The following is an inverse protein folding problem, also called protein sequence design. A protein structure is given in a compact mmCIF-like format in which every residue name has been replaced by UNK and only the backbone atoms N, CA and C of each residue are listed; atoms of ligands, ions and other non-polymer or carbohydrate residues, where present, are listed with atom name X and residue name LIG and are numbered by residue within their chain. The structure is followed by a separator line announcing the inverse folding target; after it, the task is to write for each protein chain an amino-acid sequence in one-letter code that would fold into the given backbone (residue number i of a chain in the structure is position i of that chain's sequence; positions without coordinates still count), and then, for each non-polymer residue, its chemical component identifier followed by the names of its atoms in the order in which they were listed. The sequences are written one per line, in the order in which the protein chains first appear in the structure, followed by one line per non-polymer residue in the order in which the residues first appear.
data_IF_935356272994
#
_entry.id   IF_935356272994
#
_cell.length_a   1.000
_cell.length_b   1.000
_cell.length_c   1.000
_cell.angle_alpha   90.00
_cell.angle_beta   90.00
_cell.angle_gamma   90.00
#
_symmetry.space_group_name_H-M   'P 1'
#
loop_
_entity.id
_entity.type
_entity.pdbx_description
1 polymer ?
#
# COMPACT_ATOMS: atom_id res chain seq x y z
N UNK A 1 -20.58 12.43 -10.97
CA UNK A 1 -19.60 11.34 -11.88
C UNK A 1 -18.07 11.67 -11.36
N UNK A 2 -17.54 12.29 -10.56
CA UNK A 2 -16.47 12.00 -10.60
C UNK A 2 -16.09 10.63 -9.18
N UNK A 3 -16.63 9.92 -8.77
CA UNK A 3 -16.99 8.97 -8.28
C UNK A 3 -17.11 7.50 -9.01
N UNK A 4 -17.75 8.02 -10.15
CA UNK A 4 -17.94 6.89 -11.50
C UNK A 4 -16.59 6.42 -12.01
N UNK A 5 -16.15 7.97 -12.35
CA UNK A 5 -14.78 7.60 -13.24
C UNK A 5 -13.44 7.22 -12.32
N UNK A 6 -13.33 7.48 -10.66
CA UNK A 6 -12.63 6.93 -9.64
C UNK A 6 -13.42 5.16 -9.62
N UNK A 7 -14.25 4.75 -9.51
CA UNK A 7 -14.33 3.82 -9.65
C UNK A 7 -14.22 2.79 -11.00
N UNK A 8 -14.65 3.40 -11.80
CA UNK A 8 -14.34 2.61 -13.73
C UNK A 8 -12.31 2.40 -13.13
N UNK A 9 -11.81 3.47 -12.69
CA UNK A 9 -10.36 3.43 -13.30
C UNK A 9 -9.77 1.89 -11.98
N UNK A 10 -10.50 2.06 -10.61
CA UNK A 10 -9.92 1.14 -10.11
C UNK A 10 -10.41 -0.57 -10.67
N UNK A 11 -11.71 -0.45 -11.21
CA UNK A 11 -12.01 -1.98 -12.24
C UNK A 11 -10.84 -2.08 -13.12
N UNK A 12 -10.50 -1.20 -14.14
CA UNK A 12 -9.56 -1.40 -14.94
C UNK A 12 -8.64 -1.70 -14.68
N UNK A 13 -7.95 -0.50 -13.31
CA UNK A 13 -6.42 -1.16 -12.79
C UNK A 13 -6.92 -2.66 -12.40
N UNK A 14 -7.51 -3.15 -11.47
CA UNK A 14 -7.70 -4.66 -10.60
C UNK A 14 -7.79 -5.66 -12.55
N UNK A 15 -8.60 -5.46 -13.17
CA UNK A 15 -8.75 -6.08 -14.36
C UNK A 15 -7.74 -6.53 -15.12
N UNK A 16 -7.36 -5.47 -15.29
CA UNK A 16 -5.39 -5.23 -16.18
C UNK A 16 -4.40 -5.90 -15.21
N UNK A 17 -4.53 -5.70 -13.82
CA UNK A 17 -3.63 -6.28 -13.00
C UNK A 17 -3.65 -7.80 -13.04
N UNK A 18 -5.29 -8.01 -13.22
CA UNK A 18 -5.14 -9.27 -13.06
C UNK A 18 -4.29 -10.51 -14.18
N UNK A 19 -3.95 -9.90 -15.48
CA UNK A 19 -3.14 -10.76 -16.57
C UNK A 19 -2.22 -10.90 -16.39
N UNK A 20 -2.01 -12.29 -16.41
CA UNK A 20 -0.63 -12.53 -16.20
C UNK A 20 0.40 -12.00 -17.32
N UNK A 21 1.49 -12.77 -17.07
CA UNK A 21 2.76 -12.26 -17.67
C UNK A 21 2.48 -12.63 -19.73
N UNK A 22 3.01 -11.96 -20.44
CA UNK A 22 2.54 -11.39 -21.79
C UNK A 22 4.06 -11.93 -22.45
N UNK A 23 4.03 -11.73 -23.47
CA UNK A 23 5.46 -11.24 -24.34
C UNK A 23 5.92 -9.74 -24.54
N UNK A 24 4.97 -9.07 -23.73
CA UNK A 24 5.01 -7.06 -24.02
C UNK A 24 5.34 -7.00 -22.50
N UNK A 25 4.85 -7.92 -21.35
CA UNK A 25 4.80 -7.56 -20.07
C UNK A 25 5.25 -8.62 -19.46
N UNK A 26 6.56 -8.90 -19.46
CA UNK A 26 7.38 -10.53 -18.38
C UNK A 26 7.23 -10.48 -17.15
N UNK A 27 6.97 -9.54 -16.54
CA UNK A 27 7.24 -9.08 -15.18
C UNK A 27 5.41 -9.31 -14.72
N UNK A 28 4.20 -9.20 -15.53
CA UNK A 28 2.79 -9.30 -15.39
C UNK A 28 2.73 -7.80 -15.63
N UNK A 29 1.20 -7.28 -15.52
CA UNK A 29 0.32 -6.05 -15.32
C UNK A 29 0.17 -5.88 -13.93
N UNK A 30 1.10 -6.19 -12.72
CA UNK A 30 0.81 -5.75 -11.66
C UNK A 30 0.77 -4.23 -11.23
N UNK A 31 1.54 -3.43 -12.24
CA UNK A 31 1.85 -2.26 -12.04
C UNK A 31 0.81 -0.99 -12.41
N UNK A 32 -0.33 -1.89 -13.09
CA UNK A 32 -1.29 -1.36 -13.70
C UNK A 32 -2.46 -1.20 -12.27
N UNK A 33 -2.48 -1.57 -11.30
CA UNK A 33 -2.61 -1.19 -9.87
C UNK A 33 -1.93 -0.13 -9.35
N UNK A 34 -1.03 -0.27 -9.20
CA UNK A 34 -0.19 1.33 -9.23
C UNK A 34 -0.66 2.64 -9.65
N UNK A 35 -0.75 2.57 -11.02
CA UNK A 35 -1.40 3.90 -11.52
C UNK A 35 -2.69 3.98 -11.07
N UNK A 36 -3.49 3.28 -11.28
CA UNK A 36 -4.87 3.26 -10.83
C UNK A 36 -4.87 4.03 -8.68
N UNK A 37 -4.35 3.89 -8.74
CA UNK A 37 -4.35 4.05 -6.98
C UNK A 37 -3.60 5.61 -7.24
N UNK A 38 -2.57 5.94 -7.88
CA UNK A 38 -1.76 7.19 -8.03
C UNK A 38 -2.92 7.78 -8.78
N UNK A 39 -3.99 7.79 -9.68
CA UNK A 39 -4.95 8.66 -10.09
C UNK A 39 -5.98 8.98 -9.09
N UNK A 40 -6.17 7.72 -8.07
CA UNK A 40 -7.42 7.93 -7.41
C UNK A 40 -6.92 8.83 -6.04
N UNK A 41 -5.28 8.56 -6.02
CA UNK A 41 -4.97 10.23 -5.04
C UNK A 41 -5.26 11.09 -5.21
N UNK A 42 -4.54 11.72 -6.50
CA UNK A 42 -4.79 12.87 -7.38
C UNK A 42 -6.12 13.19 -7.21
N UNK A 43 -7.28 12.32 -7.79
CA UNK A 43 -8.61 12.84 -7.56
C UNK A 43 -9.28 12.99 -6.08
N UNK A 44 -8.46 12.55 -5.05
CA UNK A 44 -8.56 12.76 -3.62
C UNK A 44 -8.39 13.88 -3.56
N UNK A 45 -7.31 14.28 -3.71
CA UNK A 45 -6.35 15.62 -3.62
C UNK A 45 -7.11 16.41 -4.24
N UNK A 46 -7.44 16.51 -5.46
CA UNK A 46 -8.36 17.33 -5.67
C UNK A 46 -9.53 17.93 -5.22
N UNK A 47 -10.55 16.66 -4.89
CA UNK A 47 -11.35 17.06 -4.01
C UNK A 47 -11.26 17.46 -2.67
N UNK A 48 -10.11 17.64 -1.96
CA UNK A 48 -9.72 18.08 -1.27
C UNK A 48 -9.87 19.87 -1.28
N UNK A 49 -8.89 20.10 -1.92
CA UNK A 49 -8.60 21.44 -2.95
C UNK A 49 -9.73 22.13 -2.89
N UNK A 50 -10.80 21.53 -3.65
CA UNK A 50 -12.06 22.05 -3.81
C UNK A 50 -12.85 21.93 -2.56
N UNK A 51 -12.93 20.98 -1.46
CA UNK A 51 -13.55 21.38 -0.22
C UNK A 51 -12.87 23.26 0.80
N UNK A 52 -11.45 22.88 0.63
CA UNK A 52 -10.77 24.29 1.09
C UNK A 52 -10.98 25.39 0.38
N UNK A 53 -11.34 25.38 -0.65
CA UNK A 53 -12.04 26.45 -1.61
C UNK A 53 -12.86 27.33 -1.12
N UNK A 54 -13.83 26.39 -1.26
CA UNK A 54 -15.11 26.79 -0.83
C UNK A 54 -15.23 27.02 0.29
N UNK A 55 -14.71 26.42 1.24
CA UNK A 55 -14.79 26.89 3.04
C UNK A 55 -13.91 27.81 3.40
N UNK A 56 -12.41 28.79 2.20
CA UNK A 56 -12.48 29.95 2.17
C UNK A 56 -13.00 31.04 1.99
N UNK A 57 -13.96 30.49 0.84
CA UNK A 57 -15.17 31.66 0.20
C UNK A 57 -16.30 31.56 1.00
N UNK A 58 -16.41 30.81 1.64
CA UNK A 58 -17.43 30.84 2.80
C UNK A 58 -16.66 31.87 4.17
N UNK A 59 -15.66 31.79 4.61
CA UNK A 59 -15.01 32.57 5.25
C UNK A 59 -15.23 33.94 4.78
N UNK A 60 -15.10 34.38 3.63
CA UNK A 60 -14.85 35.61 3.11
C UNK A 60 -16.20 36.28 2.80
N UNK A 61 -17.16 35.64 2.41
CA UNK A 61 -18.49 36.30 1.97
C UNK A 61 -19.71 35.68 2.75
N UNK A 62 -19.44 35.03 3.90
CA UNK A 62 -20.30 34.66 5.09
C UNK A 62 -21.42 33.34 4.29
N UNK A 63 -22.13 33.02 5.45
CA UNK A 63 -22.73 31.61 4.66
C UNK A 63 -23.85 31.97 4.57
N UNK A 64 -24.42 31.63 3.29
CA UNK A 64 -26.42 31.72 3.15
C UNK A 64 -26.39 30.12 2.93
N UNK A 65 -27.38 29.84 4.13
CA UNK A 65 -28.53 29.11 4.17
C UNK A 65 -29.48 28.72 3.43
N UNK A 66 -28.83 28.18 2.95
CA UNK A 66 -30.13 27.13 1.61
C UNK A 66 -30.08 25.53 2.41
N UNK A 67 -31.52 25.66 3.11
CA UNK A 67 -32.14 24.26 3.55
C UNK A 67 -32.76 23.49 2.99
N UNK A 68 -32.34 22.74 2.27
CA UNK A 68 -32.49 21.28 1.65
C UNK A 68 -32.93 20.28 2.28
N UNK A 69 -33.66 20.13 3.36
CA UNK A 69 -33.76 18.92 4.37
C UNK A 69 -34.12 17.61 3.39
N UNK A 70 -34.32 17.75 1.86
CA UNK A 70 -34.28 16.40 0.88
C UNK A 70 -32.61 16.12 0.89
N UNK A 71 -31.48 17.23 0.56
CA UNK A 71 -30.74 16.92 0.52
C UNK A 71 -29.16 16.05 1.62
N UNK A 72 -30.43 17.01 3.03
CA UNK A 72 -29.76 15.92 4.22
C UNK A 72 -29.93 14.34 4.37
N UNK A 73 -31.29 14.11 3.60
CA UNK A 73 -31.28 12.87 3.83
C UNK A 73 -31.07 11.95 2.97
N UNK A 74 -30.59 12.75 1.64
CA UNK A 74 -29.42 11.97 0.69
C UNK A 74 -27.81 11.69 1.24
N UNK A 75 -27.56 13.14 1.37
CA UNK A 75 -26.38 12.77 1.99
C UNK A 75 -26.13 11.70 3.29
N UNK A 76 -27.48 11.64 4.48
CA UNK A 76 -27.46 10.23 5.18
C UNK A 76 -27.16 8.80 4.60
N UNK A 77 -28.16 8.93 3.54
CA UNK A 77 -28.05 7.60 3.02
C UNK A 77 -26.56 6.94 2.34
N UNK A 78 -26.06 8.27 1.55
CA UNK A 78 -25.03 8.25 1.12
C UNK A 78 -23.89 7.48 2.04
N UNK A 79 -23.72 7.99 3.08
CA UNK A 79 -23.10 7.86 4.58
C UNK A 79 -23.08 6.14 4.12
N UNK A 80 -24.01 5.94 4.92
CA UNK A 80 -24.41 4.21 5.12
C UNK A 80 -23.97 3.45 3.78
N UNK A 81 -24.33 3.52 2.73
CA UNK A 81 -23.54 2.89 1.30
C UNK A 81 -22.34 3.23 1.18
N UNK A 82 -21.77 4.13 1.25
CA UNK A 82 -20.45 4.39 1.31
C UNK A 82 -19.28 3.64 2.35
N UNK A 83 -20.31 3.56 3.63
CA UNK A 83 -19.67 2.94 4.99
C UNK A 83 -19.55 1.58 4.45
N UNK A 84 -20.96 0.92 3.89
CA UNK A 84 -20.73 -0.37 3.84
C UNK A 84 -19.80 -0.91 2.46
N UNK A 85 -19.77 -0.09 1.41
CA UNK A 85 -18.77 -0.41 0.42
C UNK A 85 -17.77 -0.28 0.39
N UNK A 86 -17.36 0.59 1.28
CA UNK A 86 -15.95 0.83 1.48
C UNK A 86 -15.20 -0.34 3.14
N UNK A 87 -15.79 -0.39 3.64
CA UNK A 87 -15.94 -1.86 4.36
C UNK A 87 -15.87 -3.14 3.82
N UNK A 88 -16.62 -3.04 2.97
CA UNK A 88 -16.28 -4.33 1.83
C UNK A 88 -15.17 -4.27 0.90
N UNK A 89 -14.91 -2.88 0.37
CA UNK A 89 -13.97 -3.11 -0.50
C UNK A 89 -12.68 -3.07 0.39
N UNK A 90 -12.09 -2.77 1.49
CA UNK A 90 -11.41 -2.74 2.51
C UNK A 90 -10.87 -4.24 2.97
N UNK A 91 -11.93 -5.13 3.21
CA UNK A 91 -11.78 -6.43 3.45
C UNK A 91 -11.33 -7.51 2.39
N UNK A 92 -12.03 -6.97 0.59
CA UNK A 92 -11.29 -7.81 -0.19
C UNK A 92 -9.79 -7.41 -0.59
N UNK A 93 -9.43 -5.84 -0.20
CA UNK A 93 -8.26 -5.58 -0.69
C UNK A 93 -7.29 -5.81 0.30
N UNK A 94 -7.55 -6.43 1.35
CA UNK A 94 -6.39 -7.09 2.39
C UNK A 94 -5.93 -8.60 2.11
N UNK A 95 -7.47 -9.20 1.81
CA UNK A 95 -7.13 -10.61 1.24
C UNK A 95 -6.41 -10.72 -0.30
N UNK A 96 -6.89 -9.55 -0.79
CA UNK A 96 -5.80 -9.54 -2.35
C UNK A 96 -4.88 -8.97 -2.41
N UNK A 97 -4.70 -8.22 -1.57
CA UNK A 97 -3.25 -7.24 -1.59
C UNK A 97 -3.20 -5.92 -2.32
N UNK A 98 -4.57 -6.22 -3.25
CA UNK A 98 -5.02 -5.17 -3.98
C UNK A 98 -4.69 -3.92 -3.36
N UNK A 99 -4.03 -2.74 -4.44
CA UNK A 99 -3.47 -1.58 -3.63
C UNK A 99 -4.44 -0.77 -4.40
N UNK A 100 -5.06 -0.93 -5.61
CA UNK A 100 -6.37 -0.23 -6.21
C UNK A 100 -7.82 -0.43 -5.61
N UNK A 101 -8.04 -1.18 -5.28
CA UNK A 101 -8.84 -1.69 -4.35
C UNK A 101 -8.77 -0.73 -2.41
N UNK A 102 -7.55 -0.70 -2.33
CA UNK A 102 -7.51 -0.01 -1.26
C UNK A 102 -7.34 1.50 -1.49
N UNK A 103 -7.05 1.62 -2.87
CA UNK A 103 -7.55 3.51 -2.98
C UNK A 103 -8.85 3.69 -3.00
N UNK A 104 -9.71 3.05 -3.74
CA UNK A 104 -11.27 3.35 -3.97
C UNK A 104 -11.74 3.24 -2.23
N UNK A 105 -11.45 2.10 -1.52
CA UNK A 105 -12.17 2.23 -0.40
C UNK A 105 -11.76 3.71 0.54
N UNK A 106 -10.61 4.33 0.33
CA UNK A 106 -10.01 5.52 0.88
C UNK A 106 -11.25 6.62 0.45
N UNK A 107 -10.92 6.73 -1.08
CA UNK A 107 -11.81 7.71 -1.42
C UNK A 107 -13.26 7.65 -1.08
N UNK A 108 -14.29 6.15 -0.98
CA UNK A 108 -15.63 6.68 -0.45
C UNK A 108 -15.19 6.86 0.65
N UNK A 109 -14.23 7.00 2.01
CA UNK A 109 -13.93 7.22 2.96
C UNK A 109 -13.45 9.09 3.04
N UNK A 110 -13.08 9.27 1.95
CA UNK A 110 -12.80 11.06 1.64
C UNK A 110 -14.10 11.68 1.78
N UNK A 111 -14.99 10.87 0.78
CA UNK A 111 -16.51 11.33 1.04
C UNK A 111 -17.20 11.14 1.95
N UNK A 112 -17.36 10.09 2.68
CA UNK A 112 -17.72 10.04 4.19
C UNK A 112 -17.53 11.65 4.96
N UNK A 113 -15.98 11.97 5.12
CA UNK A 113 -15.94 12.61 6.16
C UNK A 113 -16.37 13.84 5.31
N UNK A 114 -16.31 14.21 4.07
CA UNK A 114 -17.10 15.35 3.35
C UNK A 114 -18.52 15.11 3.97
N UNK A 115 -19.26 14.80 4.04
CA UNK A 115 -20.38 14.30 3.96
C UNK A 115 -20.57 14.83 5.44
N UNK A 116 -20.23 14.04 6.48
CA UNK A 116 -20.06 14.30 7.95
C UNK A 116 -19.43 15.81 8.25
N UNK A 117 -18.81 16.32 7.73
CA UNK A 117 -18.33 17.32 8.11
C UNK A 117 -19.50 18.88 7.35
N UNK A 118 -20.64 18.41 6.71
CA UNK A 118 -21.36 19.21 6.23
C UNK A 118 -22.66 18.92 7.17
N UNK A 119 -22.88 18.03 7.49
CA UNK A 119 -23.65 17.63 8.49
C UNK A 119 -23.46 18.54 9.57
N UNK A 120 -22.19 18.50 10.42
CA UNK A 120 -21.81 19.22 11.48
C UNK A 120 -21.46 20.21 11.29
N UNK A 121 -21.54 21.24 10.37
CA UNK A 121 -21.50 22.11 9.49
C UNK A 121 -22.93 23.18 9.77
N UNK A 122 -23.98 22.24 9.40
CA UNK A 122 -25.37 22.50 9.57
C UNK A 122 -26.01 22.71 10.83
N UNK A 123 -25.44 21.58 11.88
CA UNK A 123 -25.87 21.38 13.11
C UNK A 123 -25.45 22.37 13.89
N UNK A 124 -24.32 23.01 13.51
CA UNK A 124 -23.66 24.43 14.39
C UNK A 124 -24.09 25.39 13.91
N UNK A 125 -24.63 25.55 12.77
CA UNK A 125 -25.58 26.69 12.33
C UNK A 125 -26.84 27.06 12.73
N UNK A 126 -27.52 25.91 12.58
CA UNK A 126 -28.72 25.29 13.20
C UNK A 126 -28.67 25.77 15.23
N UNK A 127 -28.16 25.56 15.50
CA UNK A 127 -27.74 25.63 17.61
C UNK A 127 -27.10 27.30 17.66
N UNK A 128 -26.32 27.68 16.83
CA UNK A 128 -26.19 28.82 16.70
C UNK A 128 -27.22 29.78 16.76
N UNK A 129 -28.43 29.73 15.58
CA UNK A 129 -29.90 30.22 15.48
C UNK A 129 -30.44 30.19 16.78
N UNK A 130 -31.02 28.66 17.20
CA UNK A 130 -32.11 28.85 18.18
C UNK A 130 -30.99 29.42 19.60
N UNK A 131 -29.66 29.66 19.77
CA UNK A 131 -29.14 30.32 21.13
C UNK A 131 -28.62 31.88 20.30
N UNK A 132 -29.21 32.33 19.55
CA UNK A 132 -28.55 33.49 19.07
C UNK A 132 -27.04 33.96 19.48
N UNK A 133 -26.57 32.90 18.94
CA UNK A 133 -24.87 33.14 18.89
C UNK A 133 -24.66 32.82 17.39
N UNK A 134 -24.67 34.13 16.59
CA UNK A 134 -24.45 34.23 15.43
C UNK A 134 -22.97 33.51 14.78
N UNK A 135 -21.86 34.04 16.02
CA UNK A 135 -20.31 33.11 15.58
C UNK A 135 -20.47 32.22 15.33
N UNK A 136 -21.37 30.73 15.96
CA UNK A 136 -21.18 29.56 15.79
C UNK A 136 -21.34 28.96 14.22
N UNK A 137 -21.52 30.14 13.44
CA UNK A 137 -21.45 29.91 11.82
C UNK A 137 -20.20 30.23 11.18
N UNK A 138 -18.96 30.53 11.66
CA UNK A 138 -17.19 30.29 11.95
C UNK A 138 -17.02 28.63 12.09
N UNK A 139 -18.15 28.05 12.52
CA UNK A 139 -17.56 26.72 12.75
C UNK A 139 -17.66 25.75 11.94
N UNK A 140 -18.69 26.12 10.94
CA UNK A 140 -18.80 25.28 9.72
C UNK A 140 -17.67 25.24 8.98
N UNK A 141 -16.92 26.52 8.08
CA UNK A 141 -15.61 26.36 7.39
C UNK A 141 -14.69 26.02 8.15
N UNK A 142 -14.27 26.19 9.51
CA UNK A 142 -13.92 25.69 10.22
C UNK A 142 -13.20 23.67 10.54
N UNK A 143 -14.33 22.97 10.58
CA UNK A 143 -14.34 22.17 10.75
C UNK A 143 -14.42 21.12 9.20
N UNK A 144 -15.00 22.16 8.09
CA UNK A 144 -14.45 21.64 6.21
C UNK A 144 -12.99 21.95 6.06
N UNK A 145 -12.55 22.38 7.07
CA UNK A 145 -10.50 23.09 6.75
C UNK A 145 -10.30 21.78 7.46
N UNK A 146 -10.57 21.17 8.53
CA UNK A 146 -10.21 20.26 9.53
C UNK A 146 -10.55 19.18 8.48
N UNK A 147 -11.58 18.75 8.30
CA UNK A 147 -11.81 17.73 7.85
C UNK A 147 -10.86 16.99 6.32
N UNK A 148 -10.86 18.28 5.24
CA UNK A 148 -9.87 18.99 4.17
C UNK A 148 -8.90 18.22 4.60
N UNK A 149 -8.49 18.72 5.37
CA UNK A 149 -7.01 18.12 6.16
C UNK A 149 -6.56 16.79 6.09
N UNK A 150 -7.75 16.18 6.52
CA UNK A 150 -7.85 15.01 7.45
C UNK A 150 -7.55 13.95 5.75
N UNK A 151 -8.24 14.86 4.44
CA UNK A 151 -8.43 13.80 3.56
C UNK A 151 -7.13 14.09 2.57
N UNK A 152 -6.43 15.22 2.93
CA UNK A 152 -5.15 15.69 2.19
C UNK A 152 -3.86 14.68 2.23
N UNK A 153 -4.07 14.08 3.94
CA UNK A 153 -3.34 13.45 4.40
C UNK A 153 -3.34 11.74 4.11
N UNK A 154 -4.67 11.84 3.32
CA UNK A 154 -4.84 10.28 3.11
C UNK A 154 -5.03 9.72 1.46
N UNK A 155 -5.06 11.22 0.70
CA UNK A 155 -4.61 11.32 -0.41
C UNK A 155 -2.44 11.39 -0.80
N UNK A 156 -1.94 12.05 0.20
CA UNK A 156 -0.73 12.01 -0.06
C UNK A 156 -0.31 10.16 0.52
N UNK A 157 -1.28 9.72 1.50
CA UNK A 157 -0.51 8.54 1.61
C UNK A 157 -0.96 7.22 0.67
N UNK A 158 -1.79 7.49 -0.27
CA UNK A 158 -2.23 6.93 -1.40
C UNK A 158 -0.98 7.14 -2.49
N UNK A 159 -1.44 8.40 -2.80
CA UNK A 159 0.22 8.56 -3.82
C UNK A 159 1.38 8.02 -3.31
N UNK A 160 1.58 7.76 -2.57
CA UNK A 160 3.26 8.34 -2.18
C UNK A 160 3.41 6.41 -2.22
N UNK A 161 2.06 5.89 -1.43
CA UNK A 161 1.97 3.77 -1.80
C UNK A 161 2.16 3.19 -3.15
N UNK A 162 1.18 4.13 -3.59
CA UNK A 162 1.27 4.02 -5.40
C UNK A 162 2.61 4.22 -6.01
N UNK A 163 2.91 5.80 -5.90
CA UNK A 163 4.40 5.76 -6.81
C UNK A 163 5.48 5.08 -5.81
N UNK A 164 5.77 4.92 -4.88
CA UNK A 164 6.71 3.71 -4.58
C UNK A 164 6.52 2.87 -5.31
N UNK A 165 5.49 2.09 -5.88
CA UNK A 165 5.11 0.40 -6.18
C UNK A 165 5.90 0.87 -7.72
N UNK A 166 5.85 2.03 -8.40
CA UNK A 166 5.92 2.27 -9.80
C UNK A 166 7.60 2.27 -9.91
N UNK A 167 8.31 3.05 -8.63
CA UNK A 167 9.96 3.35 -8.73
C UNK A 167 10.37 2.28 -7.72
N UNK A 168 9.70 1.03 -8.05
CA UNK A 168 10.19 -0.07 -7.68
C UNK A 168 10.96 -0.18 -5.97
N UNK A 169 10.21 0.42 -5.20
CA UNK A 169 10.40 0.84 -3.91
C UNK A 169 10.29 -0.68 -2.98
N UNK A 170 11.70 -0.68 -2.19
CA UNK A 170 11.63 -1.83 -0.99
C UNK A 170 10.29 -1.98 -0.09
N UNK A 171 10.10 -3.35 -0.10
CA UNK A 171 9.14 -4.03 0.68
C UNK A 171 9.33 -3.55 2.21
N UNK A 172 8.37 -3.36 2.86
CA UNK A 172 8.16 -2.96 4.55
C UNK A 172 9.25 -3.76 4.90
N UNK A 173 9.74 -3.24 5.71
CA UNK A 173 10.49 -4.15 7.27
C UNK A 173 10.21 -5.39 7.71
N UNK A 174 8.70 -5.41 8.18
CA UNK A 174 8.15 -6.50 8.47
C UNK A 174 8.36 -7.48 7.65
N UNK A 175 8.13 -7.62 5.95
CA UNK A 175 8.10 -8.37 5.21
C UNK A 175 9.31 -9.21 4.56
N UNK A 176 10.39 -7.99 4.54
CA UNK A 176 11.79 -8.23 4.65
C UNK A 176 12.54 -9.03 5.93
N UNK A 177 11.97 -8.79 6.83
CA UNK A 177 12.26 -9.56 8.27
C UNK A 177 11.81 -11.08 8.15
N UNK A 178 10.75 -11.22 7.13
CA UNK A 178 10.43 -12.39 7.14
C UNK A 178 10.89 -13.21 6.37
N UNK A 179 11.54 -12.67 5.18
CA UNK A 179 12.59 -13.00 4.20
C UNK A 179 13.52 -13.57 5.10
N UNK A 180 13.82 -12.58 5.72
CA UNK A 180 15.48 -12.79 6.42
C UNK A 180 15.40 -13.97 7.49
N UNK A 181 14.28 -13.84 7.97
CA UNK A 181 13.81 -15.44 8.75
C UNK A 181 13.93 -16.66 8.07
N UNK A 182 13.85 -16.66 6.98
CA UNK A 182 13.53 -17.86 6.30
C UNK A 182 14.56 -18.56 5.85
N UNK A 183 15.25 -17.46 5.01
CA UNK A 183 17.02 -17.54 4.81
C UNK A 183 17.55 -17.76 5.85
N UNK A 184 17.46 -17.62 7.71
CA UNK A 184 18.12 -18.19 8.28
C UNK A 184 17.66 -19.59 8.75
N UNK A 185 16.55 -19.87 8.70
CA UNK A 185 16.48 -20.91 9.25
C UNK A 185 17.12 -22.35 8.65
N UNK A 186 17.77 -22.06 7.00
CA UNK A 186 17.96 -22.49 6.03
C UNK A 186 19.51 -22.32 6.72
N UNK A 187 20.39 -21.43 7.61
CA UNK A 187 21.66 -21.57 7.70
C UNK A 187 22.98 -22.62 8.19
N UNK A 188 22.13 -23.85 8.13
CA UNK A 188 23.14 -25.18 8.04
C UNK A 188 23.67 -25.71 7.06
N UNK A 189 22.82 -24.73 5.95
CA UNK A 189 23.06 -25.03 4.37
C UNK A 189 23.67 -24.13 3.66
N UNK A 190 24.32 -22.98 4.31
CA UNK A 190 24.50 -21.49 3.80
C UNK A 190 25.34 -21.19 4.20
N UNK A 191 26.31 -20.27 3.63
CA UNK A 191 27.62 -19.89 4.19
C UNK A 191 26.79 -18.18 4.15
N UNK A 192 26.40 -17.48 3.63
CA UNK A 192 25.44 -16.37 3.72
C UNK A 192 24.96 -16.22 2.52
N UNK A 193 23.94 -15.14 2.51
CA UNK A 193 23.15 -14.42 1.64
C UNK A 193 23.55 -12.64 1.58
N UNK A 194 23.36 -12.00 0.50
CA UNK A 194 23.85 -10.63 0.16
C UNK A 194 22.64 -9.90 -0.81
N UNK A 195 22.82 -8.93 -1.38
CA UNK A 195 22.12 -8.19 -2.99
C UNK A 195 20.50 -8.33 -2.92
N UNK A 196 20.21 -9.18 -1.19
CA UNK A 196 18.32 -8.95 -1.20
C UNK A 196 18.12 -7.58 -1.45
N UNK A 197 17.47 -7.56 -2.79
CA UNK A 197 16.52 -6.47 -3.21
C UNK A 197 14.91 -7.24 -3.50
N UNK A 198 14.27 -6.24 -2.89
CA UNK A 198 12.77 -6.74 -3.17
C UNK A 198 11.82 -5.42 -3.32
N UNK A 199 10.50 -5.78 -4.37
CA UNK A 199 9.97 -4.43 -5.03
C UNK A 199 8.31 -5.28 -4.87
N UNK A 200 7.48 -4.19 -4.97
CA UNK A 200 6.17 -4.70 -4.85
C UNK A 200 5.40 -3.94 -6.89
N UNK A 201 4.77 -4.97 -7.08
CA UNK A 201 4.18 -4.59 -8.37
C UNK A 201 2.53 -4.92 -8.01
N UNK A 202 1.77 -3.44 -7.84
CA UNK A 202 0.59 -4.32 -7.25
C UNK A 202 0.73 -5.12 -6.15
N UNK A 203 -0.23 -6.16 -6.52
CA UNK A 203 -0.18 -7.10 -5.40
C UNK A 203 0.77 -8.14 -5.40
N UNK A 204 1.85 -8.28 -6.56
CA UNK A 204 2.35 -9.03 -6.34
C UNK A 204 4.18 -8.55 -5.66
N UNK A 205 4.91 -9.66 -5.23
CA UNK A 205 5.99 -9.08 -5.03
C UNK A 205 7.21 -10.09 -5.56
N UNK A 206 8.15 -8.79 -5.64
CA UNK A 206 9.37 -9.80 -6.52
C UNK A 206 10.59 -9.54 -5.09
N UNK A 207 11.30 -10.53 -5.26
CA UNK A 207 12.19 -10.69 -4.43
C UNK A 207 13.73 -11.34 -5.05
N UNK A 208 14.63 -10.11 -5.50
CA UNK A 208 15.75 -11.07 -5.59
C UNK A 208 17.12 -11.41 -4.87
N UNK A 209 18.12 -12.45 -4.46
CA UNK A 209 18.58 -12.35 -3.80
C UNK A 209 20.01 -13.13 -4.08
N UNK A 210 21.37 -13.50 -3.24
CA UNK A 210 22.10 -13.92 -3.67
C UNK A 210 22.98 -14.59 -2.62
N UNK A 211 23.25 -16.45 -2.90
CA UNK A 211 22.85 -17.14 -1.75
C UNK A 211 24.76 -17.40 -1.90
N UNK A 212 25.64 -17.26 -0.89
CA UNK A 212 26.93 -18.38 -0.61
C UNK A 212 26.32 -19.05 -0.20
N UNK A 213 27.13 -20.63 -1.18
CA UNK A 213 27.58 -21.58 -0.52
C UNK A 213 29.32 -22.50 -0.57
N UNK A 214 29.21 -23.54 -0.07
CA UNK A 214 30.40 -24.08 0.04
C UNK A 214 30.72 -24.36 -1.17
N UNK A 215 31.81 -24.44 -1.59
CA UNK A 215 32.54 -24.46 -2.73
C UNK A 215 32.44 -25.97 -3.21
N UNK A 216 32.28 -27.03 -2.53
CA UNK A 216 31.81 -28.51 -2.54
C UNK A 216 30.77 -28.96 -2.81
N UNK A 217 29.82 -27.59 -2.52
CA UNK A 217 28.24 -28.02 -2.71
C UNK A 217 27.96 -28.46 -4.06
N UNK A 218 27.32 -29.44 -4.91
CA UNK A 218 27.21 -30.00 -6.40
C UNK A 218 26.27 -28.56 -6.65
N UNK A 219 26.06 -28.55 -7.99
CA UNK A 219 25.02 -27.83 -8.95
C UNK A 219 23.70 -28.19 -8.76
N UNK A 220 23.29 -29.71 -8.10
CA UNK A 220 22.44 -30.23 -8.51
C UNK A 220 22.11 -30.18 -6.61
N UNK A 221 22.78 -30.04 -5.60
CA UNK A 221 22.09 -29.83 -4.49
C UNK A 221 22.56 -28.44 -3.90
N UNK A 222 22.97 -27.58 -4.45
CA UNK A 222 22.62 -25.39 -4.67
C UNK A 222 21.28 -25.66 -4.87
N UNK A 223 20.73 -25.63 -6.21
CA UNK A 223 19.91 -25.69 -7.03
C UNK A 223 18.58 -26.20 -5.92
N UNK A 224 18.44 -27.62 -5.16
CA UNK A 224 17.86 -28.54 -4.25
C UNK A 224 17.37 -27.65 -3.28
N UNK A 225 18.30 -26.80 -2.90
CA UNK A 225 18.79 -25.80 -1.21
C UNK A 225 17.79 -24.60 -1.99
N UNK A 226 18.06 -24.08 -3.16
CA UNK A 226 17.40 -22.91 -3.48
C UNK A 226 15.40 -23.35 -3.81
N UNK A 227 15.41 -24.11 -4.69
CA UNK A 227 14.35 -24.02 -4.77
C UNK A 227 13.13 -24.58 -3.12
N UNK A 228 13.79 -25.09 -2.23
CA UNK A 228 13.22 -25.22 -1.15
C UNK A 228 13.20 -23.90 -0.51
N UNK A 229 14.34 -22.96 -0.29
CA UNK A 229 14.14 -21.60 0.28
C UNK A 229 13.03 -20.56 -0.59
N UNK A 230 12.79 -21.19 -1.60
CA UNK A 230 11.90 -20.18 -2.92
C UNK A 230 10.50 -20.43 -2.26
N UNK A 231 10.31 -21.70 -2.39
CA UNK A 231 8.79 -22.38 -1.66
C UNK A 231 8.33 -21.78 -0.13
N UNK A 232 9.26 -22.25 0.95
CA UNK A 232 9.44 -20.95 2.15
C UNK A 232 9.28 -20.01 1.97
N UNK A 233 9.90 -19.13 1.27
CA UNK A 233 9.60 -17.70 1.48
C UNK A 233 8.03 -17.64 0.60
N UNK A 234 7.68 -18.10 -0.34
CA UNK A 234 6.13 -18.12 -1.26
C UNK A 234 5.07 -18.66 -0.05
N UNK A 235 5.50 -19.41 0.57
CA UNK A 235 4.43 -19.74 1.32
C UNK A 235 3.93 -18.40 2.61
N UNK A 236 5.53 -18.31 3.39
CA UNK A 236 5.35 -17.03 4.05
C UNK A 236 4.76 -15.76 3.54
N UNK A 237 4.89 -15.69 2.10
CA UNK A 237 4.42 -14.33 1.28
C UNK A 237 3.95 -14.68 0.28
N UNK A 238 2.49 -14.45 0.49
CA UNK A 238 1.80 -15.24 -0.78
C UNK A 238 1.94 -14.01 -1.75
N UNK A 239 1.55 -14.24 -3.71
CA UNK A 239 1.77 -13.55 -4.25
C UNK A 239 3.37 -13.16 -4.56
N UNK A 240 4.15 -13.78 -4.45
CA UNK A 240 5.82 -13.73 -4.33
C UNK A 240 5.98 -14.69 -5.67
N UNK A 241 7.44 -14.07 -6.29
CA UNK A 241 7.92 -14.69 -7.44
C UNK A 241 9.82 -14.34 -6.48
N UNK A 242 10.22 -15.44 -6.36
CA UNK A 242 11.73 -15.58 -5.99
C UNK A 242 12.59 -16.00 -7.03
N UNK A 243 13.51 -15.33 -6.99
CA UNK A 243 14.94 -15.37 -7.83
C UNK A 243 15.80 -15.38 -6.86
N UNK A 244 16.81 -16.58 -6.97
CA UNK A 244 17.58 -16.70 -6.10
C UNK A 244 19.21 -17.23 -7.26
N UNK A 245 20.17 -16.38 -7.06
CA UNK A 245 21.40 -16.37 -7.52
C UNK A 245 22.39 -17.32 -6.62
N UNK A 246 22.65 -18.02 -7.03
CA UNK A 246 23.59 -19.49 -6.09
C UNK A 246 25.13 -18.79 -6.34
N UNK A 247 26.48 -18.26 -5.38
CA UNK A 247 27.78 -17.95 -5.40
C UNK A 247 28.22 -18.94 -4.81
N UNK A 248 29.36 -19.41 -5.23
CA UNK A 248 30.42 -20.29 -4.39
C UNK A 248 31.09 -19.34 -3.20
N UNK A 249 31.09 -19.52 -2.32
CA UNK A 249 31.69 -18.40 -0.89
C UNK A 249 33.24 -18.31 -1.77
N UNK A 250 33.14 -16.48 -1.41
CA UNK A 250 34.68 -16.08 -1.70
C UNK A 250 35.27 -15.87 -0.49
N UNK A 251 35.25 -16.11 0.60
CA UNK A 251 35.70 -16.09 1.97
C UNK A 251 36.95 -17.59 2.15
N UNK A 252 37.97 -16.62 2.80
CA UNK A 252 38.68 -18.33 3.63
C UNK A 252 38.20 -18.67 4.55
N UNK A 253 38.50 -20.46 4.64
CA UNK A 253 37.88 -20.99 4.97
C UNK A 253 37.86 -20.84 6.66
N UNK A 254 38.41 -20.89 7.11
CA UNK A 254 38.66 -20.10 8.65
C UNK A 254 37.26 -19.18 9.66
N UNK A 255 36.46 -18.48 8.43
CA UNK A 255 35.88 -17.84 8.90
C UNK A 255 33.92 -18.44 8.73
N UNK A 256 34.12 -19.42 8.06
CA UNK A 256 32.91 -20.09 7.64
C UNK A 256 31.93 -20.50 9.15
N UNK A 257 30.98 -20.89 8.75
CA UNK A 257 29.86 -21.50 9.92
C UNK A 257 29.31 -22.30 9.43
N UNK A 258 29.41 -22.57 7.96
CA UNK A 258 29.10 -24.09 7.58
C UNK A 258 30.15 -25.34 7.37
N UNK A 259 30.01 -26.13 7.16
CA UNK A 259 31.01 -27.41 7.26
C UNK A 259 31.31 -28.01 5.89
N UNK A 260 32.42 -27.33 5.25
CA UNK A 260 33.02 -27.26 3.90
C UNK A 260 33.99 -28.18 4.46
N UNK A 261 34.09 -29.41 3.44
CA UNK A 261 35.30 -29.99 2.86
C UNK A 261 37.32 -29.34 3.30
N UNK A 262 37.06 -28.14 3.06
CA UNK A 262 38.29 -27.32 3.53
C UNK A 262 38.23 -26.64 4.69
N UNK A 263 37.33 -27.14 5.84
CA UNK A 263 37.55 -26.55 7.05
C UNK A 263 38.07 -27.04 7.94
N UNK A 264 39.64 -25.68 8.53
CA UNK A 264 39.67 -26.22 10.66
C UNK A 264 38.74 -25.61 11.00
N UNK A 265 38.81 -26.45 11.78
CA UNK A 265 37.39 -26.50 13.11
C UNK A 265 37.59 -25.45 14.17
N UNK A 266 36.92 -24.41 13.30
CA UNK A 266 36.48 -23.06 14.32
C UNK A 266 35.27 -22.80 13.97
N UNK A 267 34.22 -22.69 14.67
CA UNK A 267 32.92 -22.15 14.64
C UNK A 267 33.02 -20.58 14.22
N UNK A 268 32.60 -19.52 13.13
CA UNK A 268 32.38 -18.12 12.98
C UNK A 268 30.83 -17.65 13.08
N UNK A 269 30.59 -16.73 13.41
CA UNK A 269 29.55 -16.34 13.58
C UNK A 269 28.96 -15.56 11.77
N UNK A 270 27.82 -16.02 11.16
CA UNK A 270 27.51 -15.97 10.64
C UNK A 270 26.23 -14.45 10.34
N UNK A 271 26.77 -13.39 9.77
CA UNK A 271 25.47 -12.24 9.90
C UNK A 271 25.16 -11.80 8.07
N UNK A 272 24.33 -10.94 7.78
CA UNK A 272 24.07 -10.38 6.90
C UNK A 272 25.51 -9.67 6.04
N UNK A 273 25.94 -9.34 5.20
CA UNK A 273 27.06 -8.46 4.80
C UNK A 273 26.10 -7.35 4.02
N UNK A 274 27.03 -6.49 4.00
CA UNK A 274 26.86 -5.16 3.48
C UNK A 274 26.42 -4.91 1.73
#
# INVERSE_FOLDING_TARGET
MIDLFAALIAFFGVRIAGHPADEEHPFGHGKAENIAGMVEGVLIFLGAALIIYQAVGKMMTGVSIELVELGLAAMLISIVVNVLVARHLYRVARATDSLALEADADHLRADIYASVSVILGLAAIRLGLLFGVEQLTILDPLVALGVAFLILRTAYRITRKSFGGLVDTRLPRSEEDRIIESITEHYRELVGFHALRTRKAGGERHIDLHLEMAKSVSLEEAHRICDHLEKDIEEKLSHTSVIIHCEPCHSECRQCAVMCAERDSSPGQVGPRP
#
